data_IF_047165439387
#
_entry.id   IF_047165439387
#
_cell.length_a   1.000
_cell.length_b   1.000
_cell.length_c   1.000
_cell.angle_alpha   90.00
_cell.angle_beta   90.00
_cell.angle_gamma   90.00
#
_symmetry.space_group_name_H-M   'P 1'
#
loop_
_entity.id
_entity.type
_entity.pdbx_description
1 polymer ?
#
# COMPACT_ATOMS: atom_id res chain seq x y z
N UNK A 1 24.06 19.41 14.55
CA UNK A 1 23.00 18.09 13.52
C UNK A 1 22.15 17.60 14.72
N UNK A 2 22.76 17.08 15.30
CA UNK A 2 21.35 16.21 16.19
C UNK A 2 20.38 16.98 16.81
N UNK A 3 20.65 18.50 16.96
CA UNK A 3 19.36 18.95 17.68
C UNK A 3 18.45 19.37 16.39
N UNK A 4 19.14 19.89 15.05
CA UNK A 4 18.31 19.71 14.04
C UNK A 4 17.13 18.47 13.72
N UNK A 5 17.68 17.81 13.99
CA UNK A 5 17.40 16.24 13.65
C UNK A 5 16.03 15.82 14.13
N UNK A 6 16.12 16.04 15.69
CA UNK A 6 14.95 16.39 16.77
C UNK A 6 13.93 17.46 16.25
N UNK A 7 14.31 18.42 15.71
CA UNK A 7 13.63 19.62 15.41
C UNK A 7 12.96 19.21 14.28
N UNK A 8 13.18 18.71 13.34
CA UNK A 8 12.82 18.55 12.02
C UNK A 8 12.37 16.95 11.65
N UNK A 9 12.30 15.87 12.52
CA UNK A 9 12.22 14.42 12.71
C UNK A 9 12.76 13.54 11.93
N UNK A 10 13.96 14.15 10.90
CA UNK A 10 14.28 13.76 9.93
C UNK A 10 15.59 13.17 10.60
N UNK A 11 15.88 11.24 10.23
CA UNK A 11 16.44 10.68 11.39
C UNK A 11 18.18 11.71 10.60
N UNK A 12 19.30 11.46 12.14
CA UNK A 12 20.18 11.96 11.85
C UNK A 12 21.56 11.58 10.60
N UNK A 13 21.44 9.90 10.65
CA UNK A 13 21.65 9.68 9.52
C UNK A 13 21.61 9.98 8.34
N UNK A 14 20.88 10.30 7.82
CA UNK A 14 19.85 11.11 6.74
C UNK A 14 20.48 12.47 6.33
N UNK A 15 21.16 13.20 7.43
CA UNK A 15 21.71 14.05 7.55
C UNK A 15 23.20 13.84 7.26
N UNK A 16 23.67 12.90 7.57
CA UNK A 16 25.15 12.71 7.15
C UNK A 16 25.38 11.89 6.09
N UNK A 17 26.16 12.81 5.23
CA UNK A 17 26.60 12.25 4.34
C UNK A 17 28.17 11.07 4.57
N UNK A 18 27.43 9.83 4.49
CA UNK A 18 28.72 9.08 4.89
C UNK A 18 28.28 7.51 3.69
N UNK A 19 29.42 6.76 3.20
CA UNK A 19 29.01 6.06 2.56
C UNK A 19 28.21 4.58 3.38
N UNK A 20 26.79 4.53 2.86
CA UNK A 20 25.96 3.15 3.24
C UNK A 20 25.83 2.80 2.12
N UNK A 21 26.04 0.72 2.77
CA UNK A 21 25.28 0.35 1.46
C UNK A 21 23.95 -0.01 1.26
N UNK A 22 24.19 -0.19 -0.26
CA UNK A 22 22.49 0.01 -0.92
C UNK A 22 21.34 -0.89 -0.18
N UNK A 23 21.36 -2.01 0.46
CA UNK A 23 20.54 -2.51 1.37
C UNK A 23 20.41 -1.25 2.53
N UNK A 24 21.75 -1.10 3.08
CA UNK A 24 21.24 -0.26 4.47
C UNK A 24 20.13 0.94 3.33
N UNK A 25 20.29 1.72 2.70
CA UNK A 25 19.88 2.72 2.03
C UNK A 25 18.62 2.70 1.96
N UNK A 26 17.94 1.92 1.38
CA UNK A 26 16.37 0.92 1.12
C UNK A 26 15.52 1.27 2.42
N UNK A 27 15.96 0.68 3.73
CA UNK A 27 15.51 0.55 4.57
C UNK A 27 15.41 2.15 5.34
N UNK A 28 16.18 2.33 4.93
CA UNK A 28 16.87 3.95 5.67
C UNK A 28 15.73 4.94 5.04
N UNK A 29 15.44 4.95 3.85
CA UNK A 29 14.17 5.05 2.98
C UNK A 29 12.89 5.23 3.56
N UNK A 30 12.79 3.72 3.88
CA UNK A 30 11.45 3.42 4.15
C UNK A 30 11.09 4.00 6.02
N UNK A 31 11.97 3.99 6.65
CA UNK A 31 12.24 4.80 7.65
C UNK A 31 11.88 5.87 7.64
N UNK A 32 12.51 6.63 7.05
CA UNK A 32 12.68 8.29 6.94
C UNK A 32 11.25 8.28 6.41
N UNK A 33 10.19 7.93 5.30
CA UNK A 33 9.01 8.05 4.26
C UNK A 33 8.18 7.71 5.53
N UNK A 34 7.82 6.35 6.18
CA UNK A 34 6.96 6.15 7.49
C UNK A 34 7.13 6.93 8.65
N UNK A 35 8.30 7.12 8.91
CA UNK A 35 8.29 8.33 10.60
C UNK A 35 8.46 9.64 10.22
N UNK A 36 8.75 9.99 9.17
CA UNK A 36 9.22 11.75 9.43
C UNK A 36 8.15 11.85 8.14
N UNK A 37 7.95 11.19 7.22
CA UNK A 37 6.89 12.52 5.97
C UNK A 37 5.79 11.75 6.09
N UNK A 38 5.34 10.74 6.79
CA UNK A 38 3.90 10.28 7.22
C UNK A 38 3.03 11.22 7.85
N UNK A 39 3.71 11.68 9.05
CA UNK A 39 3.53 13.25 9.78
C UNK A 39 2.84 14.27 9.02
N UNK A 40 3.95 14.37 8.12
CA UNK A 40 3.63 15.61 7.20
C UNK A 40 2.52 15.68 6.18
N UNK A 41 2.58 15.12 5.82
CA UNK A 41 1.30 14.30 4.68
C UNK A 41 0.02 14.17 5.26
N UNK A 42 -0.36 13.04 6.51
CA UNK A 42 -1.57 13.65 7.18
C UNK A 42 -1.90 14.54 7.60
N UNK A 43 -1.13 15.55 8.07
CA UNK A 43 -0.97 17.09 8.27
C UNK A 43 -2.13 17.49 7.21
N UNK A 44 -1.10 17.32 5.52
CA UNK A 44 -1.46 17.96 4.47
C UNK A 44 -2.81 17.96 3.95
N UNK A 45 -3.52 16.48 4.17
CA UNK A 45 -4.16 15.62 4.00
C UNK A 45 -5.58 16.38 4.84
N UNK A 46 -5.49 16.46 6.41
CA UNK A 46 -6.72 16.96 6.90
C UNK A 46 -6.64 18.53 6.73
N UNK A 47 -5.52 19.44 6.25
CA UNK A 47 -5.68 20.94 6.05
C UNK A 47 -6.63 20.98 4.98
N UNK A 48 -6.16 20.46 3.72
CA UNK A 48 -6.37 20.04 2.75
C UNK A 48 -7.88 19.68 2.72
N UNK A 49 -8.59 18.61 3.15
CA UNK A 49 -9.68 18.17 3.35
C UNK A 49 -10.42 19.30 4.11
N UNK A 50 -9.91 20.11 4.80
CA UNK A 50 -10.58 21.02 5.31
C UNK A 50 -10.97 22.24 4.49
N UNK A 51 -9.82 22.96 3.98
CA UNK A 51 -10.18 24.07 3.09
C UNK A 51 -10.16 23.94 1.21
N UNK A 52 -10.04 22.39 0.78
CA UNK A 52 -11.10 22.05 -0.26
C UNK A 52 -12.44 21.59 -0.31
N UNK A 53 -13.03 21.04 0.19
CA UNK A 53 -13.97 20.01 0.21
C UNK A 53 -14.97 21.27 0.97
N UNK A 54 -15.78 21.00 0.22
CA UNK A 54 -17.32 21.56 0.64
C UNK A 54 -18.32 20.96 1.82
N UNK A 55 -18.79 21.64 2.60
CA UNK A 55 -19.68 20.69 3.43
C UNK A 55 -20.57 19.52 2.98
N UNK A 56 -20.93 19.96 1.60
CA UNK A 56 -21.59 18.86 0.87
C UNK A 56 -20.85 17.85 0.74
N UNK A 57 -19.77 17.81 -0.13
CA UNK A 57 -18.71 16.64 -0.31
C UNK A 57 -18.19 16.08 1.01
N UNK A 58 -17.93 16.43 1.91
CA UNK A 58 -17.74 15.61 3.01
C UNK A 58 -18.91 14.94 3.73
N UNK A 59 -20.10 15.81 3.47
CA UNK A 59 -21.58 14.51 3.85
C UNK A 59 -21.58 13.82 2.96
N UNK A 60 -21.01 13.41 1.64
CA UNK A 60 -21.55 12.70 1.17
C UNK A 60 -20.14 11.65 0.85
N UNK A 61 -19.01 11.60 1.92
CA UNK A 61 -18.06 10.80 2.30
C UNK A 61 -16.50 10.80 1.60
N UNK A 62 -16.84 12.08 0.56
CA UNK A 62 -15.29 12.39 -0.58
C UNK A 62 -14.23 12.45 0.41
N UNK A 63 -13.13 12.66 0.47
CA UNK A 63 -12.03 12.37 1.19
C UNK A 63 -10.72 12.69 -0.25
N UNK A 64 -9.85 13.87 0.66
CA UNK A 64 -8.80 13.61 -0.08
C UNK A 64 -7.61 13.08 0.05
N UNK A 65 -6.67 11.80 -0.08
CA UNK A 65 -6.17 11.37 -0.14
C UNK A 65 -4.48 11.17 -0.55
N UNK A 66 -3.20 11.38 -0.11
CA UNK A 66 -2.27 11.51 -0.67
C UNK A 66 -2.10 9.65 -1.27
N UNK A 67 -1.63 9.58 -2.22
CA UNK A 67 -1.62 8.30 -2.56
C UNK A 67 0.14 8.51 -2.16
N UNK A 68 0.53 7.73 -0.92
CA UNK A 68 2.19 7.33 -0.37
C UNK A 68 2.58 6.23 -0.65
N UNK A 69 1.83 5.49 -1.07
CA UNK A 69 1.77 4.11 -1.97
C UNK A 69 2.98 4.19 -3.26
N UNK A 70 2.77 5.86 -3.40
CA UNK A 70 4.05 5.92 -4.19
C UNK A 70 5.66 6.65 -4.11
N UNK A 71 5.68 6.04 -2.87
CA UNK A 71 7.05 6.39 -2.23
C UNK A 71 7.80 4.90 -1.98
N UNK A 72 6.83 4.13 -1.63
CA UNK A 72 6.81 3.13 -1.73
C UNK A 72 6.94 2.08 -2.75
N UNK A 73 6.69 2.66 -4.11
CA UNK A 73 7.10 2.61 -5.42
C UNK A 73 8.64 1.88 -5.54
N UNK A 74 9.45 2.67 -4.89
CA UNK A 74 10.92 2.41 -4.66
C UNK A 74 10.95 0.69 -4.66
N UNK A 75 9.90 0.26 -3.96
CA UNK A 75 10.63 -1.43 -3.72
C UNK A 75 8.92 -1.95 -4.22
N UNK A 76 8.89 -2.19 -5.51
CA UNK A 76 8.36 -2.99 -6.57
C UNK A 76 8.26 -4.42 -5.93
N UNK A 77 9.60 -4.69 -5.74
CA UNK A 77 9.86 -6.24 -4.73
C UNK A 77 8.65 -6.70 -4.07
N UNK A 78 9.43 -5.96 -2.82
CA UNK A 78 8.07 -6.40 -1.45
C UNK A 78 6.62 -6.23 -2.15
N UNK A 79 6.55 -5.05 -2.45
CA UNK A 79 4.86 -5.06 -3.08
C UNK A 79 4.60 -5.76 -3.91
N UNK A 80 5.14 -6.37 -4.93
CA UNK A 80 4.79 -7.70 -5.48
C UNK A 80 4.78 -8.66 -4.52
N UNK A 81 5.62 -9.03 -3.99
CA UNK A 81 5.18 -9.94 -2.95
C UNK A 81 4.48 -10.22 -1.81
N UNK A 82 3.84 -8.87 -1.38
CA UNK A 82 2.74 -8.54 -0.34
C UNK A 82 1.84 -8.77 -1.20
N UNK A 83 1.23 -8.27 -2.38
CA UNK A 83 0.27 -8.57 -3.11
C UNK A 83 0.21 -10.23 -3.77
N UNK A 84 1.38 -10.68 -4.23
CA UNK A 84 1.47 -12.34 -4.12
C UNK A 84 1.01 -13.24 -2.57
N UNK A 85 1.71 -12.47 -2.08
CA UNK A 85 1.14 -13.80 -0.99
C UNK A 85 -0.44 -13.22 -0.06
N UNK A 86 -1.30 -12.13 -0.67
CA UNK A 86 -2.09 -11.79 -0.02
C UNK A 86 -3.15 -12.44 -1.25
N UNK A 87 -3.11 -12.49 -2.43
CA UNK A 87 -3.68 -13.29 -3.56
C UNK A 87 -3.31 -14.91 -3.28
N UNK A 88 -2.48 -15.26 -2.99
CA UNK A 88 -1.70 -16.64 -2.71
C UNK A 88 -2.69 -17.08 -1.77
N UNK A 89 -3.16 -16.48 -0.76
CA UNK A 89 -4.01 -17.03 0.68
C UNK A 89 -4.90 -16.63 0.19
N UNK A 90 -5.75 -16.06 -0.91
CA UNK A 90 -6.95 -15.85 -0.68
C UNK A 90 -7.13 -15.05 0.13
N UNK A 91 -6.81 -13.83 0.68
CA UNK A 91 -7.12 -12.77 1.34
C UNK A 91 -7.83 -11.57 0.82
N UNK A 92 -7.45 -11.54 -0.86
CA UNK A 92 -7.54 -10.68 -1.56
C UNK A 92 -7.68 -11.30 -3.01
N UNK A 93 -9.09 -10.36 -4.22
CA UNK A 93 -8.67 -10.65 -5.09
C UNK A 93 -8.02 -9.49 -6.03
N UNK A 94 -7.62 -10.05 -7.38
CA UNK A 94 -6.99 -9.50 -8.11
C UNK A 94 -7.42 -8.06 -8.39
N UNK A 95 -8.84 -7.86 -8.53
CA UNK A 95 -9.14 -6.44 -8.24
C UNK A 95 -9.50 -5.63 -7.29
N UNK A 96 -9.25 -6.31 -6.04
CA UNK A 96 -8.70 -5.58 -5.02
C UNK A 96 -7.19 -5.01 -4.91
N UNK A 97 -6.62 -5.52 -5.41
CA UNK A 97 -4.83 -5.10 -5.32
C UNK A 97 -4.99 -4.19 -7.14
N UNK A 98 -6.01 -4.54 -7.63
CA UNK A 98 -5.98 -2.89 -8.86
C UNK A 98 -6.60 -1.97 -8.43
N UNK A 99 -8.13 -1.97 -7.64
CA UNK A 99 -8.15 -0.90 -6.49
C UNK A 99 -7.12 0.19 -6.12
N UNK A 100 -6.35 -1.03 -5.39
CA UNK A 100 -4.75 -0.23 -4.19
C UNK A 100 -4.47 0.55 -5.48
N UNK A 101 -3.60 -0.12 -6.77
CA UNK A 101 -3.03 0.62 -7.74
C UNK A 101 -3.38 1.61 -8.52
N UNK A 102 -4.85 2.27 -7.89
CA UNK A 102 -5.46 3.08 -8.66
C UNK A 102 -6.50 2.81 -10.31
N UNK A 103 -6.29 1.40 -10.55
CA UNK A 103 -6.36 0.80 -11.73
C UNK A 103 -7.52 0.58 -11.57
N UNK A 104 -8.07 0.55 -12.98
CA UNK A 104 -9.74 0.01 -13.00
C UNK A 104 -9.87 -1.28 -12.51
N UNK A 105 -11.01 -1.89 -12.48
CA UNK A 105 -11.22 -3.63 -12.47
C UNK A 105 -10.80 -4.18 -13.61
N UNK A 106 -10.49 -5.47 -13.37
CA UNK A 106 -10.76 -6.20 -14.96
C UNK A 106 -12.03 -5.92 -15.54
N UNK A 107 -12.29 -6.22 -16.97
CA UNK A 107 -13.58 -6.63 -17.74
C UNK A 107 -14.34 -7.93 -17.35
N UNK A 108 -15.61 -8.11 -17.75
CA UNK A 108 -16.34 -9.05 -17.16
C UNK A 108 -15.87 -9.86 -15.52
N UNK A 109 -15.55 -8.56 -14.42
CA UNK A 109 -15.36 -9.16 -13.45
C UNK A 109 -14.41 -10.64 -12.89
N UNK A 110 -14.02 -11.06 -14.14
CA UNK A 110 -13.14 -11.92 -13.14
C UNK A 110 -12.21 -11.33 -12.41
N UNK A 111 -11.80 -10.38 -12.36
CA UNK A 111 -10.90 -10.12 -11.35
C UNK A 111 -11.73 -10.10 -9.95
N UNK A 112 -12.53 -9.99 -9.73
CA UNK A 112 -13.11 -10.18 -8.29
C UNK A 112 -13.14 -11.82 -8.10
N UNK A 113 -13.37 -12.84 -8.49
CA UNK A 113 -13.06 -13.52 -8.33
C UNK A 113 -11.16 -14.08 -7.30
N UNK A 114 -11.97 -15.06 -6.41
CA UNK A 114 -10.50 -15.34 -5.47
C UNK A 114 -10.13 -16.46 -6.01
N UNK A 115 -8.52 -15.99 -5.69
CA UNK A 115 -7.79 -17.39 -6.54
C UNK A 115 -7.60 -17.93 -5.42
N UNK A 116 -7.12 -19.55 -5.26
CA UNK A 116 -7.31 -20.48 -4.12
C UNK A 116 -5.68 -21.32 -5.14
N UNK A 117 -4.87 -21.56 -3.75
CA UNK A 117 -4.16 -22.15 -4.52
C UNK A 117 -4.09 -23.94 -4.33
N UNK A 118 -4.24 -24.72 -4.88
CA UNK A 118 -4.69 -25.84 -5.16
C UNK A 118 -4.16 -26.95 -3.88
N UNK A 119 -2.84 -26.75 -3.26
CA UNK A 119 -2.21 -27.42 -2.39
C UNK A 119 -1.77 -26.76 -1.07
N UNK A 120 -2.41 -27.22 0.44
CA UNK A 120 -3.14 -28.02 0.59
C UNK A 120 -4.33 -27.77 1.86
N UNK A 121 -5.35 -28.71 0.98
CA UNK A 121 -6.89 -28.77 1.38
C UNK A 121 -7.47 -27.99 2.78
N UNK A 122 -8.95 -27.25 3.44
CA UNK A 122 -9.56 -27.92 2.16
C UNK A 122 -10.40 -26.40 2.44
N UNK A 123 -10.90 -25.47 1.25
CA UNK A 123 -11.52 -24.65 0.74
C UNK A 123 -13.13 -24.16 0.62
N UNK A 124 -13.56 -25.17 1.14
CA UNK A 124 -14.13 -26.42 1.69
C UNK A 124 -14.14 -27.45 0.26
N UNK A 125 -12.74 -27.97 0.06
CA UNK A 125 -12.25 -28.65 -0.43
C UNK A 125 -12.12 -27.66 -2.24
N UNK A 126 -11.84 -26.83 -2.31
CA UNK A 126 -11.50 -25.32 -2.76
C UNK A 126 -12.58 -25.35 -4.09
N UNK A 127 -13.63 -25.25 -3.18
CA UNK A 127 -15.24 -25.05 -3.98
C UNK A 127 -15.59 -26.34 -4.37
N UNK A 128 -15.20 -27.48 -4.25
CA UNK A 128 -15.69 -28.59 -5.10
C UNK A 128 -15.63 -28.24 -6.51
N UNK A 129 -14.50 -28.03 -7.17
CA UNK A 129 -14.21 -28.57 -8.57
C UNK A 129 -13.79 -30.21 -8.69
N UNK A 130 -15.23 -30.51 -8.97
CA UNK A 130 -16.33 -30.12 -9.94
C UNK A 130 -17.46 -30.48 -9.55
N UNK A 131 -18.77 -29.86 -9.25
CA UNK A 131 -19.61 -30.47 -9.41
C UNK A 131 -20.04 -30.98 -10.77
N UNK A 132 -19.89 -32.43 -10.48
CA UNK A 132 -19.83 -33.29 -11.64
C UNK A 132 -21.04 -33.29 -12.83
N UNK A 133 -20.34 -33.18 -13.85
CA UNK A 133 -21.44 -34.00 -15.22
C UNK A 133 -20.46 -33.65 -16.71
N UNK A 134 -19.82 -35.12 -16.90
CA UNK A 134 -18.98 -36.02 -17.67
C UNK A 134 -19.35 -37.29 -17.12
#
# INVERSE_FOLDING_TARGET
MEETSRFTGIPAYMLQTGKQSYQSNEQQQLDFVTNTLMAHVVGWEQEWSHKLLSTKQKAAGDYLRFNVGVLLRGDNKSRAEFYAKMVSNSIYCPDDCRAFEEMNPLPDGIGAEFLVTKNMDSLKKVLKSGTGKG
#
